data_IF_578926801814
#
_entry.id   IF_578926801814
#
_cell.length_a   1.000
_cell.length_b   1.000
_cell.length_c   1.000
_cell.angle_alpha   90.00
_cell.angle_beta   90.00
_cell.angle_gamma   90.00
#
_symmetry.space_group_name_H-M   'P 1'
#
loop_
_entity.id
_entity.type
_entity.pdbx_description
1 polymer ?
#
# COMPACT_ATOMS: atom_id res chain seq x y z
N UNK A 1 -10.73 -17.35 18.26
CA UNK A 1 -11.60 -18.26 17.41
C UNK A 1 -10.48 -18.53 15.96
N UNK A 2 -10.95 -19.63 15.13
CA UNK A 2 -9.39 -19.61 13.87
C UNK A 2 -10.49 -18.66 12.73
N UNK A 3 -9.71 -17.48 12.62
CA UNK A 3 -10.12 -16.62 11.46
C UNK A 3 -9.96 -17.36 10.58
N UNK A 4 -10.64 -16.87 9.44
CA UNK A 4 -11.13 -17.90 8.11
C UNK A 4 -9.78 -17.23 7.61
N UNK A 5 -9.54 -18.06 6.48
CA UNK A 5 -8.32 -17.41 5.29
C UNK A 5 -9.35 -16.76 4.20
N UNK A 6 -10.68 -16.58 4.04
CA UNK A 6 -11.57 -15.28 3.76
C UNK A 6 -11.25 -14.03 4.33
N UNK A 7 -11.06 -14.23 5.74
CA UNK A 7 -10.67 -12.84 6.28
C UNK A 7 -9.46 -12.12 6.09
N UNK A 8 -8.45 -12.80 6.35
CA UNK A 8 -7.27 -12.23 6.11
C UNK A 8 -6.77 -12.04 4.46
N UNK A 9 -7.65 -12.56 3.63
CA UNK A 9 -7.54 -12.55 1.76
C UNK A 9 -8.10 -10.95 2.10
N UNK A 10 -9.17 -10.58 2.60
CA UNK A 10 -10.19 -9.54 2.63
C UNK A 10 -9.39 -8.15 3.11
N UNK A 11 -8.74 -8.60 4.16
CA UNK A 11 -8.29 -7.03 4.90
C UNK A 11 -7.00 -6.84 4.19
N UNK A 12 -5.91 -8.03 3.56
CA UNK A 12 -4.86 -8.29 2.47
C UNK A 12 -5.24 -6.97 1.78
N UNK A 13 -6.67 -7.84 1.12
CA UNK A 13 -7.05 -6.31 -0.04
C UNK A 13 -7.33 -5.16 0.52
N UNK A 14 -8.16 -4.99 1.14
CA UNK A 14 -8.07 -3.45 1.75
C UNK A 14 -7.07 -2.71 1.77
N UNK A 15 -5.86 -3.30 2.52
CA UNK A 15 -4.81 -2.58 3.23
C UNK A 15 -4.09 -1.81 1.58
N UNK A 16 -4.46 -3.15 0.58
CA UNK A 16 -3.35 -2.39 -0.36
C UNK A 16 -4.41 -2.13 -1.41
N UNK A 17 -5.38 -1.51 -1.74
CA UNK A 17 -6.11 -0.59 -2.00
C UNK A 17 -6.04 1.04 -1.34
N UNK A 18 -6.24 1.02 0.22
CA UNK A 18 -6.01 2.20 0.91
C UNK A 18 -4.52 3.04 0.33
N UNK A 19 -3.79 1.45 0.67
CA UNK A 19 -2.32 2.48 0.59
C UNK A 19 -1.81 2.40 -1.03
N UNK A 20 -2.81 2.75 -1.82
CA UNK A 20 -2.28 2.81 -3.18
C UNK A 20 -2.94 4.28 -3.43
N UNK A 21 -4.52 4.24 -2.97
CA UNK A 21 -4.84 5.96 -2.79
C UNK A 21 -4.01 6.93 -2.10
N UNK A 22 -2.78 6.67 -1.53
CA UNK A 22 -2.08 7.46 -0.95
C UNK A 22 -1.40 8.43 -2.07
N UNK A 23 -1.67 8.02 -3.48
CA UNK A 23 -1.16 8.66 -4.71
C UNK A 23 -1.98 9.74 -4.50
N UNK A 24 -3.26 9.51 -4.48
CA UNK A 24 -3.55 10.69 -5.02
C UNK A 24 -3.74 11.74 -4.11
N UNK A 25 -3.11 11.93 -3.06
CA UNK A 25 -2.66 13.42 -2.45
C UNK A 25 -1.64 14.28 -3.37
N UNK A 26 -0.75 13.26 -3.85
CA UNK A 26 0.19 13.43 -4.75
C UNK A 26 -0.25 14.99 -5.59
N UNK A 27 -1.46 13.89 -6.41
CA UNK A 27 -2.28 14.52 -7.21
C UNK A 27 -3.22 15.80 -7.25
N UNK A 28 -3.75 15.79 -6.04
CA UNK A 28 -4.77 16.48 -5.40
C UNK A 28 -4.32 17.41 -4.70
N UNK A 29 -2.59 17.55 -4.07
CA UNK A 29 -1.87 19.14 -3.78
C UNK A 29 -1.78 19.65 -4.67
N UNK A 30 -1.08 19.38 -5.93
CA UNK A 30 -0.23 20.21 -6.92
C UNK A 30 -1.49 20.53 -7.93
N UNK A 31 -2.88 19.97 -7.98
CA UNK A 31 -3.86 20.65 -8.33
C UNK A 31 -4.87 21.87 -7.67
N UNK A 32 -4.83 21.74 -6.56
CA UNK A 32 -5.48 22.27 -5.75
C UNK A 32 -4.72 23.46 -4.93
N UNK A 33 -3.02 23.13 -4.91
CA UNK A 33 -2.30 24.00 -3.81
C UNK A 33 -2.33 23.74 -2.51
N UNK A 34 -3.28 22.88 -2.21
CA UNK A 34 -4.03 22.36 -0.70
C UNK A 34 -2.88 21.03 -0.31
N UNK A 35 -1.51 21.35 0.04
CA UNK A 35 -0.52 19.99 0.08
C UNK A 35 -0.82 19.60 1.56
N UNK A 36 -1.45 20.66 2.61
CA UNK A 36 -1.34 20.15 4.42
C UNK A 36 -2.37 19.44 4.72
N UNK A 37 -4.09 20.39 3.71
CA UNK A 37 -5.04 19.86 4.22
C UNK A 37 -4.83 18.22 3.27
N UNK A 38 -4.62 17.95 1.86
CA UNK A 38 -4.34 16.70 1.46
C UNK A 38 -3.87 15.71 2.38
N UNK A 39 -2.68 16.33 2.86
CA UNK A 39 -2.20 14.97 3.72
C UNK A 39 -3.12 14.63 4.94
N UNK A 40 -3.48 15.92 5.83
CA UNK A 40 -4.08 15.91 7.49
C UNK A 40 -5.03 15.03 6.64
N UNK A 41 -6.09 15.15 5.37
CA UNK A 41 -7.33 14.44 5.30
C UNK A 41 -6.42 12.43 4.99
N UNK A 42 -5.77 12.59 4.09
CA UNK A 42 -5.49 11.01 4.04
C UNK A 42 -4.81 10.40 5.41
N UNK A 43 -3.91 10.92 5.98
CA UNK A 43 -3.94 10.43 7.30
C UNK A 43 -4.62 9.72 8.01
N UNK A 44 -6.13 10.32 8.09
CA UNK A 44 -7.19 9.82 8.74
C UNK A 44 -7.90 8.40 8.11
N UNK A 45 -7.66 8.79 6.64
CA UNK A 45 -8.13 7.79 6.10
C UNK A 45 -6.99 6.28 6.13
N UNK A 46 -6.10 6.97 6.14
CA UNK A 46 -5.17 5.89 6.30
C UNK A 46 -4.88 5.09 7.54
N UNK A 47 -5.53 5.61 8.83
CA UNK A 47 -5.69 4.85 10.45
C UNK A 47 -6.83 3.74 9.77
N UNK A 48 -7.20 3.97 8.81
CA UNK A 48 -8.09 2.23 8.75
C UNK A 48 -7.34 1.14 7.82
N UNK A 49 -6.11 1.61 7.05
CA UNK A 49 -5.36 0.42 6.91
C UNK A 49 -4.32 0.52 7.70
N UNK A 50 -3.92 1.20 8.71
CA UNK A 50 -3.50 1.05 10.06
C UNK A 50 -3.81 -0.27 11.11
N UNK A 51 -4.47 0.15 11.22
CA UNK A 51 -5.18 -0.84 11.91
C UNK A 51 -5.72 -2.04 11.71
N UNK A 52 -5.96 -2.61 9.95
CA UNK A 52 -5.87 -3.79 9.63
C UNK A 52 -4.44 -4.06 9.62
N UNK A 53 -3.57 -3.74 9.14
CA UNK A 53 -1.88 -3.97 9.08
C UNK A 53 -1.90 -4.10 10.88
N UNK A 54 -1.85 -4.15 11.72
CA UNK A 54 -2.01 -4.44 13.26
C UNK A 54 -3.35 -5.47 13.71
N UNK A 55 -4.27 -5.81 13.18
CA UNK A 55 -5.34 -6.90 13.06
C UNK A 55 -4.29 -8.05 12.36
N UNK A 56 -3.66 -7.92 11.06
CA UNK A 56 -3.30 -8.88 10.15
C UNK A 56 -2.33 -9.64 10.68
N UNK A 57 -1.07 -8.97 11.93
CA UNK A 57 -0.19 -9.71 12.36
C UNK A 57 -0.48 -11.09 13.06
N UNK A 58 -1.03 -10.76 14.15
CA UNK A 58 -1.83 -11.98 14.69
C UNK A 58 -2.72 -12.82 13.78
N UNK A 59 -3.42 -12.44 13.10
CA UNK A 59 -3.81 -13.56 11.95
C UNK A 59 -2.84 -14.11 11.51
N UNK A 60 -1.80 -13.98 10.56
CA UNK A 60 -0.97 -14.68 10.33
C UNK A 60 -0.35 -15.41 11.09
N UNK A 61 -0.08 -14.93 12.33
CA UNK A 61 0.53 -15.50 13.44
C UNK A 61 -0.43 -17.42 13.66
N UNK A 62 -1.41 -16.92 13.60
CA UNK A 62 -2.01 -17.82 14.13
C UNK A 62 -2.61 -18.71 12.71
N UNK A 63 -2.36 -18.10 11.47
CA UNK A 63 -2.14 -19.48 10.92
C UNK A 63 -1.00 -20.14 10.30
N UNK A 64 0.36 -19.69 10.96
CA UNK A 64 1.95 -20.64 11.07
C UNK A 64 1.23 -21.30 12.27
N UNK A 65 0.51 -20.89 13.47
CA UNK A 65 0.65 -21.90 14.60
C UNK A 65 -0.17 -23.09 14.09
N UNK A 66 -1.69 -22.89 13.32
CA UNK A 66 -2.28 -23.92 12.80
C UNK A 66 -2.14 -24.76 12.16
N UNK A 67 -0.87 -24.53 11.28
CA UNK A 67 0.40 -24.72 10.18
C UNK A 67 0.69 -26.35 10.79
N UNK A 68 1.92 -25.68 12.14
CA UNK A 68 2.57 -26.65 12.80
C UNK A 68 1.91 -27.09 13.10
N UNK A 69 0.97 -26.98 14.03
CA UNK A 69 -0.04 -28.12 14.93
C UNK A 69 -0.34 -29.05 13.98
N UNK A 70 -0.78 -28.81 12.94
CA UNK A 70 -1.49 -29.58 11.66
C UNK A 70 -0.30 -30.51 11.08
N UNK A 71 0.93 -30.12 11.13
CA UNK A 71 2.01 -30.37 10.51
C UNK A 71 1.54 -30.04 8.30
N UNK A 72 0.89 -29.35 8.32
CA UNK A 72 1.05 -28.37 7.02
C UNK A 72 1.65 -27.00 6.85
N UNK A 73 1.88 -27.10 5.51
CA UNK A 73 2.96 -26.07 4.72
C UNK A 73 1.58 -24.69 4.65
N UNK A 74 2.15 -24.19 5.10
CA UNK A 74 1.46 -22.80 5.13
C UNK A 74 1.79 -21.76 3.36
N UNK A 75 2.39 -22.33 2.46
CA UNK A 75 3.03 -21.57 1.80
C UNK A 75 2.19 -21.28 0.28
N UNK A 76 0.96 -22.45 0.22
CA UNK A 76 -0.03 -22.08 -0.70
C UNK A 76 -0.74 -21.05 -0.12
N UNK A 77 -1.37 -21.05 1.21
CA UNK A 77 -1.92 -19.90 2.16
C UNK A 77 -1.53 -18.65 1.60
N UNK A 78 0.15 -18.29 2.55
CA UNK A 78 0.37 -17.22 2.06
C UNK A 78 1.10 -16.44 0.95
N UNK A 79 1.17 -17.31 -0.39
CA UNK A 79 1.31 -16.99 -1.32
C UNK A 79 0.00 -16.83 -2.11
N UNK A 80 -1.71 -16.77 -1.42
CA UNK A 80 -2.51 -16.11 -1.91
C UNK A 80 -2.74 -15.23 -1.54
N UNK A 81 -2.28 -14.68 -0.17
CA UNK A 81 -2.17 -13.39 0.81
C UNK A 81 -1.73 -12.40 -0.33
N UNK A 82 -0.28 -13.08 -1.14
CA UNK A 82 -0.05 -12.10 -1.82
C UNK A 82 -0.59 -11.86 -2.85
N UNK A 83 -0.99 -12.94 -3.94
CA UNK A 83 -2.40 -12.47 -4.98
C UNK A 83 -3.16 -11.48 -4.81
N UNK A 84 -3.85 -11.95 -2.99
CA UNK A 84 -4.97 -10.55 -2.74
C UNK A 84 -4.04 -9.44 -2.45
N UNK A 85 -3.04 -8.82 -2.28
CA UNK A 85 -2.18 -7.88 -2.07
C UNK A 85 -2.34 -7.07 -3.64
N UNK A 86 -1.48 -8.23 -4.51
CA UNK A 86 -1.60 -7.92 -5.76
C UNK A 86 -3.21 -7.19 -6.14
N UNK A 87 -4.17 -8.07 -6.14
CA UNK A 87 -5.46 -7.30 -6.76
C UNK A 87 -6.22 -6.21 -5.68
N UNK A 88 -5.18 -6.16 -4.76
CA UNK A 88 -5.81 -4.55 -3.88
C UNK A 88 -5.48 -3.47 -4.62
N UNK A 89 -4.13 -4.18 -4.88
CA UNK A 89 -3.27 -2.41 -5.51
C UNK A 89 -3.98 -2.57 -7.08
N UNK A 90 -4.36 -3.36 -7.59
CA UNK A 90 -5.29 -3.25 -8.83
C UNK A 90 -6.19 -2.57 -8.61
N UNK A 91 -7.38 -3.21 -7.46
CA UNK A 91 -8.40 -2.62 -7.45
C UNK A 91 -8.65 -1.04 -7.30
N UNK A 92 -6.91 -0.46 -6.45
CA UNK A 92 -6.64 0.71 -5.88
C UNK A 92 -6.62 1.32 -7.27
N UNK A 93 -5.51 1.15 -7.91
CA UNK A 93 -5.27 1.11 -9.26
C UNK A 93 -6.60 1.50 -9.92
N UNK A 94 -7.29 0.80 -10.59
CA UNK A 94 -8.45 0.84 -10.88
C UNK A 94 -9.80 2.00 -10.09
N UNK A 95 -10.02 1.95 -9.11
CA UNK A 95 -10.64 2.97 -8.52
C UNK A 95 -10.11 4.23 -8.12
N UNK A 96 -8.43 4.36 -8.47
CA UNK A 96 -7.67 6.36 -8.39
C UNK A 96 -8.99 6.96 -8.65
N UNK A 97 -8.77 6.95 -9.70
CA UNK A 97 -9.59 8.39 -10.61
C UNK A 97 -11.18 8.66 -9.64
N UNK A 98 -11.68 7.18 -9.30
CA UNK A 98 -13.27 7.51 -9.14
C UNK A 98 -12.56 8.43 -7.19
N UNK A 99 -11.60 7.36 -6.95
CA UNK A 99 -11.16 7.84 -5.44
C UNK A 99 -10.81 9.79 -5.35
N UNK A 100 -9.96 9.91 -6.39
CA UNK A 100 -9.40 11.13 -6.29
C UNK A 100 -10.53 12.36 -6.34
N UNK A 101 -11.44 12.36 -7.56
CA UNK A 101 -13.05 12.94 -7.05
C UNK A 101 -13.29 13.31 -5.98
N UNK A 102 -13.73 12.00 -5.48
CA UNK A 102 -14.38 12.33 -3.58
C UNK A 102 -13.39 12.86 -2.90
N UNK A 103 -11.89 12.50 -2.97
CA UNK A 103 -10.41 13.28 -1.81
C UNK A 103 -10.99 14.74 -2.39
N UNK A 104 -10.88 15.01 -3.34
CA UNK A 104 -10.62 16.68 -4.09
C UNK A 104 -11.97 17.38 -3.25
N UNK A 105 -13.13 17.03 -3.33
CA UNK A 105 -14.50 17.12 -2.43
C UNK A 105 -14.17 17.65 -1.07
N UNK A 106 -13.73 16.44 -0.42
CA UNK A 106 -13.59 16.24 0.97
C UNK A 106 -12.39 16.86 1.31
N UNK A 107 -11.71 17.28 0.88
CA UNK A 107 -10.29 18.31 1.45
C UNK A 107 -11.28 19.83 1.15
N UNK A 108 -11.55 20.10 0.03
CA UNK A 108 -12.34 21.24 -0.09
C UNK A 108 -13.74 21.53 1.20
N UNK A 109 -13.85 20.56 1.23
CA UNK A 109 -14.86 20.79 3.03
C UNK A 109 -14.44 21.13 3.77
N UNK A 110 -12.89 19.85 3.79
CA UNK A 110 -12.42 20.19 4.93
C UNK A 110 -11.68 21.38 5.17
N UNK A 111 -11.26 22.30 4.27
CA UNK A 111 -10.81 23.57 4.12
C UNK A 111 -11.80 24.43 4.98
N UNK A 112 -13.35 24.28 4.99
CA UNK A 112 -14.66 24.97 5.30
C UNK A 112 -15.04 24.41 5.87
N UNK A 113 -14.79 23.29 6.80
CA UNK A 113 -15.39 23.29 8.13
C UNK A 113 -14.36 23.34 8.91
N UNK A 114 -13.03 23.17 9.25
CA UNK A 114 -11.62 23.65 10.16
C UNK A 114 -11.80 22.55 11.25
N UNK A 115 -12.97 21.78 11.23
CA UNK A 115 -12.97 20.35 11.81
C UNK A 115 -12.64 19.16 10.96
N UNK A 116 -11.47 18.28 11.46
CA UNK A 116 -11.37 17.49 11.50
C UNK A 116 -12.61 16.10 11.24
N UNK A 117 -13.05 16.04 12.84
CA UNK A 117 -14.23 15.28 13.40
C UNK A 117 -15.54 15.27 12.67
N UNK A 118 -15.99 16.65 11.92
CA UNK A 118 -16.92 17.06 11.41
C UNK A 118 -17.03 16.22 10.16
N UNK A 119 -16.40 16.13 9.46
CA UNK A 119 -16.10 15.81 8.27
C UNK A 119 -15.82 14.27 7.98
N UNK A 120 -15.27 13.59 8.99
CA UNK A 120 -15.83 11.84 9.01
C UNK A 120 -17.00 11.50 9.60
N UNK A 121 -17.94 12.67 10.90
CA UNK A 121 -18.68 12.10 10.41
C UNK A 121 -19.91 11.97 9.70
N UNK A 122 -19.59 13.48 8.65
CA UNK A 122 -20.55 13.31 7.57
C UNK A 122 -20.40 12.46 6.18
N UNK A 123 -19.35 12.40 6.33
CA UNK A 123 -18.70 10.91 5.38
C UNK A 123 -18.89 9.80 6.02
N UNK A 124 -19.33 9.44 6.83
CA UNK A 124 -20.10 8.18 7.61
C UNK A 124 -21.74 8.57 7.54
N UNK A 125 -22.23 9.66 7.02
CA UNK A 125 -23.66 10.15 7.22
C UNK A 125 -24.12 10.14 5.78
N UNK A 126 -23.43 9.44 4.70
CA UNK A 126 -23.73 9.80 3.12
C UNK A 126 -25.23 8.75 3.42
N UNK A 127 -26.07 9.37 3.32
CA UNK A 127 -27.67 8.92 3.02
C UNK A 127 -28.12 8.17 1.59
N UNK A 128 -27.23 7.64 0.84
CA UNK A 128 -27.54 6.99 -0.32
C UNK A 128 -26.33 6.31 -0.92
N UNK A 129 -25.45 5.28 -0.93
CA UNK A 129 -24.57 4.43 -1.52
C UNK A 129 -24.92 4.30 -2.62
N UNK A 130 -26.69 4.29 -3.33
CA UNK A 130 -26.57 3.85 -4.73
C UNK A 130 -26.29 4.99 -5.69
N UNK A 131 -25.99 6.16 -5.56
CA UNK A 131 -25.67 7.46 -5.88
C UNK A 131 -24.36 7.30 -6.37
N UNK A 132 -23.28 6.90 -5.62
CA UNK A 132 -21.93 6.52 -5.30
C UNK A 132 -21.97 5.62 -6.97
N UNK A 133 -22.68 4.69 -7.21
CA UNK A 133 -22.49 3.83 -8.22
C UNK A 133 -22.15 4.57 -9.60
N UNK A 134 -22.89 5.20 -9.62
CA UNK A 134 -23.23 6.78 -10.49
C UNK A 134 -21.71 7.27 -10.94
N UNK A 135 -20.80 7.41 -10.17
CA UNK A 135 -19.88 8.03 -10.22
C UNK A 135 -18.69 7.16 -10.29
N UNK A 136 -18.80 5.98 -10.34
CA UNK A 136 -17.56 5.23 -10.75
C UNK A 136 -17.07 5.29 -12.07
N UNK A 137 -15.47 5.93 -12.14
CA UNK A 137 -14.88 6.49 -13.28
C UNK A 137 -13.51 5.79 -13.26
N UNK A 138 -13.57 4.69 -14.69
CA UNK A 138 -12.56 3.98 -14.80
C UNK A 138 -11.43 4.92 -15.49
N UNK A 139 -9.99 4.58 -15.36
CA UNK A 139 -9.05 4.79 -15.63
C UNK A 139 -9.11 4.80 -17.64
N UNK A 140 -9.23 6.00 -18.05
CA UNK A 140 -9.51 6.41 -19.51
C UNK A 140 -7.99 6.68 -20.10
N UNK A 141 -7.95 5.79 -21.67
CA UNK A 141 -7.00 6.16 -22.36
C UNK A 141 -6.05 7.42 -22.27
N UNK A 142 -7.31 8.27 -22.74
CA UNK A 142 -6.70 9.96 -22.28
C UNK A 142 -5.94 10.37 -21.24
N UNK A 143 -6.22 9.43 -20.55
CA UNK A 143 -5.38 9.80 -18.84
C UNK A 143 -3.77 9.71 -18.91
N UNK A 144 -3.59 8.29 -19.37
CA UNK A 144 -1.88 7.39 -19.65
C UNK A 144 -1.67 8.45 -20.99
N UNK A 145 -2.21 8.75 -22.00
CA UNK A 145 -1.91 9.48 -23.04
C UNK A 145 -0.78 10.70 -22.91
N UNK A 146 0.00 10.59 -23.99
CA UNK A 146 1.36 11.63 -23.94
C UNK A 146 1.49 11.88 -22.43
N UNK A 147 1.64 11.54 -21.91
CA UNK A 147 1.97 11.34 -20.47
C UNK A 147 3.84 11.39 -20.56
N UNK A 148 4.90 12.30 -19.92
CA UNK A 148 6.17 12.33 -20.30
C UNK A 148 6.78 11.48 -19.62
N UNK A 149 6.70 9.97 -19.94
CA UNK A 149 7.43 9.07 -19.05
C UNK A 149 8.88 8.63 -19.06
N UNK A 150 9.35 9.29 -20.38
CA UNK A 150 11.32 9.43 -20.55
C UNK A 150 11.49 10.36 -19.26
N UNK A 151 10.86 11.53 -18.64
CA UNK A 151 11.71 12.27 -17.60
C UNK A 151 11.29 11.03 -16.48
N UNK A 152 11.02 10.33 -16.42
CA UNK A 152 10.91 10.08 -14.82
C UNK A 152 12.34 8.84 -14.66
N UNK A 153 13.04 8.75 -13.75
CA UNK A 153 14.18 7.96 -13.96
C UNK A 153 13.57 5.91 -13.18
N UNK A 154 14.39 5.23 -14.46
CA UNK A 154 14.47 4.12 -14.29
C UNK A 154 14.96 3.34 -13.01
N UNK A 155 15.23 4.14 -12.14
CA UNK A 155 16.13 3.36 -11.14
C UNK A 155 15.13 3.70 -9.97
N UNK A 156 14.18 4.67 -10.12
CA UNK A 156 13.03 4.98 -8.87
C UNK A 156 11.93 4.20 -9.37
N UNK A 157 11.72 3.25 -10.17
CA UNK A 157 10.55 2.40 -10.79
C UNK A 157 11.32 1.10 -10.20
N UNK A 158 12.35 0.25 -10.21
CA UNK A 158 12.54 -0.73 -9.78
C UNK A 158 13.05 -0.74 -8.34
N UNK A 159 13.75 0.66 -7.77
CA UNK A 159 14.13 0.54 -6.25
C UNK A 159 12.16 0.76 -5.97
N UNK A 160 11.53 1.35 -6.26
CA UNK A 160 10.13 1.44 -5.83
C UNK A 160 9.39 -0.17 -5.92
N UNK A 161 9.39 -1.12 -6.62
CA UNK A 161 9.45 -2.07 -6.77
C UNK A 161 9.74 -3.46 -5.89
N UNK A 162 10.97 -3.04 -5.62
CA UNK A 162 11.77 -3.93 -4.85
C UNK A 162 11.71 -3.57 -3.36
N UNK A 163 11.23 -2.01 -3.49
CA UNK A 163 10.85 -1.77 -1.49
C UNK A 163 9.20 -2.52 -1.49
N UNK A 164 8.63 -2.11 -2.25
CA UNK A 164 7.09 -2.60 -2.15
C UNK A 164 7.05 -3.75 -2.06
N UNK A 165 7.70 -5.06 -3.09
CA UNK A 165 7.99 -6.03 -2.69
C UNK A 165 8.78 -6.44 -1.11
N UNK A 166 9.41 -6.11 -0.91
CA UNK A 166 10.16 -6.34 0.60
C UNK A 166 8.82 -5.72 2.25
N UNK A 167 8.40 -5.05 1.44
CA UNK A 167 6.97 -4.55 2.37
C UNK A 167 5.78 -5.12 2.63
N UNK A 168 5.45 -5.93 0.99
CA UNK A 168 4.30 -7.15 0.54
C UNK A 168 4.90 -8.20 1.57
N UNK A 169 5.74 -8.94 1.46
CA UNK A 169 6.64 -10.05 2.08
C UNK A 169 6.99 -10.44 3.33
N UNK A 170 7.47 -8.84 3.39
CA UNK A 170 8.77 -9.01 4.59
C UNK A 170 8.11 -9.73 6.15
N UNK A 171 6.81 -9.02 6.63
CA UNK A 171 6.46 -9.63 7.42
C UNK A 171 5.57 -11.23 7.25
N UNK A 172 5.45 -11.50 6.11
CA UNK A 172 4.68 -13.13 5.70
C UNK A 172 6.15 -14.09 5.81
N UNK A 173 7.44 -13.67 5.25
CA UNK A 173 8.94 -14.30 5.13
C UNK A 173 9.17 -14.36 6.42
N UNK A 174 9.44 -13.62 7.52
CA UNK A 174 9.80 -13.52 9.06
C UNK A 174 8.57 -14.75 9.57
N UNK A 175 7.17 -14.76 9.32
CA UNK A 175 6.39 -15.51 10.16
C UNK A 175 6.83 -17.32 9.88
N UNK A 176 6.99 -17.10 7.66
CA UNK A 176 7.06 -18.57 7.45
C UNK A 176 8.91 -19.17 8.03
N UNK A 177 9.90 -18.04 7.68
CA UNK A 177 10.73 -18.66 8.85
C UNK A 177 10.96 -19.26 9.71
N UNK A 178 10.02 -18.44 10.71
CA UNK A 178 9.51 -19.54 12.02
C UNK A 178 9.56 -20.48 12.05
N UNK A 179 8.70 -21.46 10.51
CA UNK A 179 8.78 -23.02 10.86
C UNK A 179 9.78 -23.41 10.39
N UNK A 180 10.72 -23.14 9.71
CA UNK A 180 11.97 -23.48 9.12
C UNK A 180 13.42 -23.81 10.08
N UNK A 181 13.34 -22.53 11.42
CA UNK A 181 13.90 -22.68 12.38
C UNK A 181 13.67 -23.69 13.59
N UNK A 182 14.31 -23.92 14.81
CA UNK A 182 14.07 -24.93 15.49
C UNK A 182 13.38 -23.99 16.72
N UNK A 183 12.66 -24.72 17.26
CA UNK A 183 11.38 -24.52 18.47
C UNK A 183 11.61 -23.13 19.29
N UNK A 184 13.64 -23.30 19.68
CA UNK A 184 14.14 -22.47 20.49
C UNK A 184 14.07 -21.03 20.21
N UNK A 185 13.73 -20.94 18.70
CA UNK A 185 14.00 -19.68 17.78
C UNK A 185 12.83 -19.00 16.87
N UNK A 186 11.95 -19.74 16.92
CA UNK A 186 10.61 -19.52 16.33
C UNK A 186 10.24 -17.75 16.59
N UNK A 187 9.73 -17.83 17.94
CA UNK A 187 9.61 -16.11 18.07
C UNK A 187 10.67 -14.89 17.49
N UNK A 188 12.02 -15.61 17.82
CA UNK A 188 12.91 -14.64 16.82
C UNK A 188 12.92 -14.43 15.43
N UNK A 189 12.53 -15.60 14.66
CA UNK A 189 12.32 -15.36 13.68
C UNK A 189 11.33 -14.51 12.85
N UNK A 190 9.66 -14.81 13.96
CA UNK A 190 8.63 -14.29 13.76
C UNK A 190 9.21 -12.96 13.90
N UNK A 191 9.80 -12.49 14.87
CA UNK A 191 10.20 -10.77 15.11
C UNK A 191 11.08 -10.21 14.20
N UNK A 192 11.68 -10.79 13.27
CA UNK A 192 12.29 -10.47 12.17
C UNK A 192 11.56 -9.23 11.31
N UNK A 193 9.68 -9.97 11.46
CA UNK A 193 9.50 -9.26 11.04
C UNK A 193 9.50 -7.79 10.92
N UNK A 194 9.22 -7.12 12.23
CA UNK A 194 9.63 -5.78 12.13
C UNK A 194 10.91 -5.05 11.74
N UNK A 195 12.45 -6.13 11.64
CA UNK A 195 13.38 -5.60 11.42
C UNK A 195 13.28 -5.48 10.03
N UNK A 196 12.70 -6.22 8.70
CA UNK A 196 12.38 -6.01 7.68
C UNK A 196 11.59 -4.61 7.43
N UNK A 197 10.38 -4.41 8.17
CA UNK A 197 9.84 -3.83 7.77
C UNK A 197 10.19 -2.25 8.01
N UNK A 198 11.00 -2.11 8.96
CA UNK A 198 12.00 -0.86 9.24
C UNK A 198 12.72 -0.65 8.29
N UNK A 199 13.98 -1.33 7.50
CA UNK A 199 14.82 -1.77 6.60
C UNK A 199 14.33 -0.90 5.52
N UNK A 200 13.21 -1.67 5.16
CA UNK A 200 12.02 -1.37 3.74
C UNK A 200 11.73 -0.12 4.14
N UNK A 201 11.43 0.76 4.79
CA UNK A 201 11.34 1.92 5.36
C UNK A 201 12.13 3.24 4.95
N UNK A 202 13.37 2.14 5.80
CA UNK A 202 14.50 3.34 5.50
C UNK A 202 14.76 3.51 3.80
N UNK A 203 15.05 2.79 3.60
CA UNK A 203 15.07 2.51 1.45
C UNK A 203 14.27 3.22 1.13
N UNK A 204 13.15 3.32 1.55
CA UNK A 204 11.82 3.76 0.85
C UNK A 204 12.15 5.63 1.17
N UNK A 205 12.48 6.14 2.23
CA UNK A 205 12.56 7.40 2.89
C UNK A 205 14.33 8.17 2.45
N UNK A 206 14.81 6.91 2.17
CA UNK A 206 16.02 7.82 1.45
C UNK A 206 15.91 7.75 0.37
N UNK A 207 15.64 6.98 -0.39
CA UNK A 207 15.93 6.71 -2.31
C UNK A 207 14.51 7.04 -2.88
N UNK A 208 13.38 6.65 -2.18
CA UNK A 208 12.07 7.01 -3.35
C UNK A 208 11.66 7.85 -3.02
N UNK A 209 11.13 8.44 -1.84
CA UNK A 209 10.24 9.17 -1.06
C UNK A 209 10.91 11.05 -1.53
N UNK A 210 11.96 11.04 -1.28
CA UNK A 210 12.63 12.70 -1.66
C UNK A 210 12.89 12.68 -3.04
N UNK A 211 13.28 11.30 -3.77
CA UNK A 211 13.04 11.81 -5.17
C UNK A 211 11.07 12.25 -6.14
N UNK A 212 10.46 11.42 -5.40
CA UNK A 212 9.23 11.75 -5.70
C UNK A 212 8.56 13.02 -5.24
N UNK A 213 9.17 13.71 -4.09
CA UNK A 213 8.87 14.88 -3.33
C UNK A 213 9.24 15.91 -3.88
N UNK A 214 10.83 16.17 -4.36
CA UNK A 214 10.87 17.28 -5.33
C UNK A 214 10.27 17.11 -6.66
N UNK A 215 9.84 16.16 -7.10
CA UNK A 215 9.06 16.57 -8.16
C UNK A 215 8.01 16.98 -8.41
N UNK A 216 6.75 16.49 -7.29
CA UNK A 216 5.77 17.11 -6.76
C UNK A 216 6.18 18.80 -6.13
N UNK A 217 7.08 19.22 -5.68
CA UNK A 217 7.13 20.28 -4.90
C UNK A 217 7.50 21.41 -6.21
N UNK A 218 8.59 20.65 -7.37
CA UNK A 218 8.37 21.66 -8.69
C UNK A 218 7.73 22.06 -8.92
N UNK A 219 6.71 21.08 -9.07
CA UNK A 219 4.80 21.21 -10.01
C UNK A 219 4.40 22.37 -9.36
N UNK A 220 4.36 22.44 -7.50
CA UNK A 220 3.23 23.04 -6.94
C UNK A 220 4.11 24.12 -7.01
N UNK A 221 5.47 24.60 -6.86
CA UNK A 221 5.67 25.81 -7.65
C UNK A 221 5.60 26.42 -9.10
N UNK A 222 4.97 25.86 -9.67
CA UNK A 222 4.63 25.83 -11.09
C UNK A 222 5.88 25.73 -12.09
N UNK A 223 7.00 24.90 -11.12
CA UNK A 223 8.49 24.90 -12.33
C UNK A 223 8.71 23.58 -12.96
N UNK A 224 7.26 22.89 -12.52
CA UNK A 224 7.03 21.87 -13.85
C UNK A 224 5.60 21.84 -14.06
N UNK A 225 5.64 21.35 -14.90
CA UNK A 225 3.58 21.09 -15.20
C UNK A 225 3.25 19.94 -14.93
N UNK A 226 1.95 20.08 -14.04
CA UNK A 226 1.09 18.97 -13.91
C UNK A 226 1.33 17.45 -14.24
N UNK A 227 1.53 17.44 -15.62
CA UNK A 227 1.59 16.29 -16.46
C UNK A 227 2.67 15.31 -16.19
N UNK A 228 3.95 15.71 -15.49
CA UNK A 228 4.90 15.12 -14.75
C UNK A 228 4.75 14.40 -13.58
N UNK A 229 3.67 15.46 -12.97
CA UNK A 229 3.28 14.47 -11.48
C UNK A 229 1.89 13.15 -11.42
N UNK A 230 1.47 13.39 -12.68
CA UNK A 230 0.73 12.64 -13.36
C UNK A 230 1.50 11.07 -13.94
N UNK A 231 2.42 11.49 -14.33
CA UNK A 231 3.17 10.45 -14.91
C UNK A 231 4.06 9.85 -14.02
N UNK A 232 4.72 10.71 -12.64
CA UNK A 232 4.99 9.81 -11.63
C UNK A 232 3.81 9.07 -10.92
N UNK A 233 3.08 9.47 -10.44
CA UNK A 233 2.12 8.97 -10.11
C UNK A 233 1.55 7.92 -10.72
N UNK A 234 0.92 8.08 -11.88
CA UNK A 234 1.26 6.20 -12.71
C UNK A 234 2.79 5.58 -12.86
N UNK A 235 3.47 6.11 -12.72
CA UNK A 235 4.66 4.74 -12.39
C UNK A 235 4.82 4.45 -11.05
N UNK A 236 4.62 5.21 -10.41
CA UNK A 236 4.64 4.77 -8.70
C UNK A 236 4.08 3.62 -8.55
N UNK A 237 2.61 3.73 -8.96
CA UNK A 237 1.17 2.52 -8.73
C UNK A 237 1.91 1.77 -9.73
N UNK A 238 2.37 1.25 -11.31
CA UNK A 238 2.70 0.35 -11.91
C UNK A 238 3.87 -0.09 -10.89
N UNK A 239 5.10 0.97 -10.70
CA UNK A 239 5.85 -0.03 -9.72
C UNK A 239 5.64 -0.82 -8.21
N UNK A 240 4.66 -0.27 -7.80
CA UNK A 240 3.53 -0.90 -6.71
C UNK A 240 3.28 -1.87 -6.92
N UNK A 241 2.68 -2.12 -8.31
CA UNK A 241 1.35 -3.23 -8.53
C UNK A 241 3.19 -4.96 -9.23
N UNK A 242 4.02 -4.19 -9.77
CA UNK A 242 5.18 -4.73 -10.03
C UNK A 242 5.74 -5.54 -8.56
N UNK A 243 5.76 -4.76 -7.98
CA UNK A 243 6.60 -4.89 -6.77
C UNK A 243 5.66 -6.04 -5.99
N UNK A 244 4.23 -6.11 -5.73
CA UNK A 244 3.35 -7.07 -4.90
C UNK A 244 3.51 -8.02 -5.68
N UNK A 245 3.17 -8.27 -7.03
CA UNK A 245 3.96 -9.15 -7.56
C UNK A 245 5.23 -10.24 -7.60
N UNK A 246 6.65 -8.88 -7.67
CA UNK A 246 7.75 -9.69 -7.32
C UNK A 246 7.69 -10.12 -5.94
N UNK A 247 6.45 -10.17 -4.88
CA UNK A 247 6.40 -10.78 -3.68
C UNK A 247 6.04 -12.12 -3.80
N UNK A 248 6.18 -12.64 -5.08
CA UNK A 248 5.49 -14.07 -5.05
C UNK A 248 6.75 -14.46 -5.22
N UNK A 249 8.08 -14.07 -5.94
CA UNK A 249 9.32 -14.93 -6.12
C UNK A 249 10.08 -14.22 -4.67
N UNK A 250 9.91 -13.40 -3.80
CA UNK A 250 10.67 -12.71 -2.72
C UNK A 250 10.45 -13.59 -1.38
N UNK A 251 9.11 -14.19 -1.16
CA UNK A 251 8.88 -15.06 0.07
C UNK A 251 9.85 -15.75 0.17
N UNK A 252 10.18 -17.09 -0.51
CA UNK A 252 10.90 -18.05 -0.17
C UNK A 252 12.73 -17.43 0.37
N UNK A 253 12.79 -16.76 -0.72
CA UNK A 253 14.44 -16.60 -0.30
C UNK A 253 14.74 -15.40 0.60
N UNK A 254 13.54 -14.76 1.04
CA UNK A 254 13.48 -14.01 2.54
C UNK A 254 13.40 -14.62 3.38
N UNK A 255 12.56 -15.20 3.33
CA UNK A 255 12.43 -16.02 4.32
C UNK A 255 13.19 -17.08 4.72
N UNK A 256 13.95 -17.92 4.06
CA UNK A 256 15.52 -18.43 4.03
C UNK A 256 16.57 -18.03 4.42
N UNK A 257 16.74 -16.71 4.08
CA UNK A 257 17.74 -15.39 4.36
C UNK A 257 17.45 -15.50 6.12
N UNK A 258 16.26 -15.33 6.60
CA UNK A 258 16.27 -14.90 8.10
C UNK A 258 16.39 -15.85 8.27
N UNK A 259 16.07 -16.92 8.15
CA UNK A 259 16.11 -18.45 8.94
C UNK A 259 17.30 -19.23 9.61
N UNK A 260 18.27 -18.65 7.76
CA UNK A 260 19.80 -18.73 8.36
C UNK A 260 20.76 -17.99 8.87
N UNK A 261 20.35 -17.08 9.99
CA UNK A 261 20.52 -16.12 11.09
C UNK A 261 20.00 -17.24 12.17
N UNK A 262 19.27 -18.27 12.36
CA UNK A 262 19.08 -19.27 13.23
C UNK A 262 19.27 -20.70 13.19
N UNK A 263 19.63 -20.81 11.98
CA UNK A 263 19.96 -21.93 12.27
C UNK A 263 21.87 -22.40 12.73
#
# INVERSE_FOLDING_TARGET
MPFSLGELLVVTLIIHMIDTFAYAVRLNSVKTGQFALSVTLFNLFYLISLVAHTIKAPLIGSLIDSSLSQSMDPLPQLRRLILAATAGTFAGILFMPTFLQFFHRAVFNLERAGSVPAIVREAVKIRSPGRLLHYFTLPSKKMVRNLPFQKIPKELIALNALVTGIYTVGGMSAYYAAILVPEGHRLAAAASAGFLNTSANIIFMLFVDPKSSIITDQALRGNRPYADVKALVVFLMSAKLLGTFLGQLLLVPLAQAIAAFYL
#
